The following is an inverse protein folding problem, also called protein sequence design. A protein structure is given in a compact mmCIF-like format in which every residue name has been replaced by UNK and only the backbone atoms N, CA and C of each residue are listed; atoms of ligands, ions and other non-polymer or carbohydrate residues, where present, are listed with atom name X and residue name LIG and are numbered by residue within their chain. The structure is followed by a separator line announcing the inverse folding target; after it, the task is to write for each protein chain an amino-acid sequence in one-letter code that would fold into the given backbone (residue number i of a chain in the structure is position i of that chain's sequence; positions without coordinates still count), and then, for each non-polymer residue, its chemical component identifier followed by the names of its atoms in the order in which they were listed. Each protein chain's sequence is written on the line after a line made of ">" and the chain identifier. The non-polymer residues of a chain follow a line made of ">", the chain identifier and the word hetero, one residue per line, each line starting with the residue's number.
data_IF_618121120301
#
_entry.id   IF_618121120301
#
_cell.length_a   1.000
_cell.length_b   1.000
_cell.length_c   1.000
_cell.angle_alpha   90.00
_cell.angle_beta   90.00
_cell.angle_gamma   90.00
#
_symmetry.space_group_name_H-M   'P 1'
#
loop_
_entity.id
_entity.type
_entity.pdbx_description
1 polymer ?
#
# COMPACT_ATOMS: atom_id res chain seq x y z
N UNK A 1 -16.19 -1.60 3.03
CA UNK A 1 -15.84 -2.02 4.42
C UNK A 1 -17.49 -2.28 4.96
N UNK A 2 -18.18 -3.22 4.96
CA UNK A 2 -19.89 -2.89 5.56
C UNK A 2 -20.60 -4.23 5.75
N UNK A 3 -20.09 -5.28 4.98
CA UNK A 3 -21.22 -6.52 4.90
C UNK A 3 -20.93 -7.91 5.49
N UNK A 4 -19.54 -8.09 5.70
CA UNK A 4 -19.46 -9.21 6.11
C UNK A 4 -19.33 -9.59 7.93
N UNK A 5 -19.49 -8.45 8.09
CA UNK A 5 -19.46 -8.71 9.63
C UNK A 5 -20.58 -8.55 10.46
N UNK A 6 -22.31 -8.58 9.71
CA UNK A 6 -23.17 -8.68 10.24
C UNK A 6 -23.74 -10.52 10.30
N UNK A 7 -23.15 -11.56 9.37
CA UNK A 7 -23.63 -12.67 9.50
C UNK A 7 -22.99 -13.53 10.83
N UNK A 8 -21.48 -13.44 11.34
CA UNK A 8 -21.35 -14.19 12.31
C UNK A 8 -21.69 -13.82 13.42
N UNK A 9 -22.55 -12.35 13.87
CA UNK A 9 -22.94 -12.19 15.32
C UNK A 9 -24.29 -12.97 15.15
N UNK A 10 -25.21 -13.41 14.18
CA UNK A 10 -26.25 -13.82 14.07
C UNK A 10 -26.24 -15.17 14.56
N UNK A 11 -25.20 -16.26 14.29
CA UNK A 11 -25.08 -17.05 14.41
C UNK A 11 -24.35 -17.49 15.97
N UNK A 12 -23.54 -16.88 15.80
CA UNK A 12 -23.44 -16.02 17.64
C UNK A 12 -24.41 -16.21 18.84
N UNK A 13 -25.45 -15.36 18.49
CA UNK A 13 -26.93 -15.34 18.96
C UNK A 13 -27.27 -15.99 19.18
N UNK A 14 -27.47 -17.06 18.19
CA UNK A 14 -28.75 -18.34 17.94
C UNK A 14 -28.23 -19.30 18.54
N UNK A 15 -26.63 -19.56 18.92
CA UNK A 15 -26.38 -20.37 19.52
C UNK A 15 -25.65 -20.52 21.38
N UNK A 16 -26.05 -19.13 21.38
CA UNK A 16 -26.03 -18.79 22.84
C UNK A 16 -27.52 -18.47 23.70
N UNK A 17 -28.55 -18.29 22.68
CA UNK A 17 -29.73 -19.06 22.95
C UNK A 17 -30.15 -20.75 23.25
N UNK A 18 -29.54 -20.98 22.35
CA UNK A 18 -29.32 -22.73 22.53
C UNK A 18 -28.51 -22.92 24.05
N UNK A 19 -27.67 -21.99 24.33
CA UNK A 19 -26.89 -22.81 25.67
C UNK A 19 -27.72 -22.34 26.93
N UNK A 20 -28.65 -21.13 26.60
CA UNK A 20 -29.94 -20.87 27.72
C UNK A 20 -30.53 -22.01 28.02
N UNK A 21 -31.01 -22.40 26.62
CA UNK A 21 -32.61 -23.07 27.09
C UNK A 21 -32.12 -24.39 27.96
N UNK A 22 -30.77 -25.18 28.26
CA UNK A 22 -30.65 -25.88 28.46
C UNK A 22 -30.42 -25.78 30.48
N UNK A 23 -30.47 -24.71 30.83
CA UNK A 23 -29.97 -23.99 32.05
C UNK A 23 -30.65 -24.08 32.86
N UNK A 24 -32.61 -24.16 32.58
CA UNK A 24 -33.41 -24.41 34.26
C UNK A 24 -34.15 -25.63 33.77
N UNK A 25 -34.02 -26.29 34.65
CA UNK A 25 -35.50 -27.12 35.07
C UNK A 25 -34.24 -28.16 36.12
N UNK A 26 -35.24 -27.64 37.79
CA UNK A 26 -36.05 -26.98 38.52
C UNK A 26 -35.29 -27.56 39.92
N UNK A 27 -35.74 -26.56 40.42
CA UNK A 27 -35.02 -26.24 42.34
C UNK A 27 -36.33 -26.72 43.05
N UNK A 28 -36.20 -27.57 44.25
CA UNK A 28 -36.77 -27.25 45.43
C UNK A 28 -38.07 -28.62 45.73
N UNK A 29 -37.54 -29.39 47.08
CA UNK A 29 -38.65 -29.87 48.03
C UNK A 29 -37.72 -29.58 49.49
N UNK A 30 -37.85 -28.89 50.06
CA UNK A 30 -37.39 -28.05 51.30
C UNK A 30 -38.08 -28.98 52.30
N UNK A 31 -37.43 -29.82 53.47
CA UNK A 31 -37.74 -29.68 55.10
C UNK A 31 -36.76 -30.00 56.06
N UNK A 32 -36.36 -29.06 56.86
CA UNK A 32 -35.04 -29.17 58.02
C UNK A 32 -36.12 -29.76 58.74
N UNK A 33 -34.33 -30.33 59.54
CA UNK A 33 -34.66 -30.27 61.07
C UNK A 33 -33.14 -31.01 61.57
N UNK A 34 -32.59 -30.60 62.95
CA UNK A 34 -31.57 -30.40 63.58
C UNK A 34 -31.09 -31.72 63.89
N UNK A 35 -29.48 -32.09 64.49
CA UNK A 35 -28.75 -32.61 65.70
C UNK A 35 -28.60 -33.90 65.49
N UNK A 36 -27.04 -34.06 65.40
CA UNK A 36 -26.41 -34.57 66.64
C UNK A 36 -26.16 -35.72 66.10
N UNK A 37 -24.77 -36.39 66.01
CA UNK A 37 -23.76 -36.98 67.14
C UNK A 37 -24.16 -38.69 67.15
N UNK A 38 -22.79 -39.41 66.85
CA UNK A 38 -22.49 -40.84 67.39
C UNK A 38 -22.92 -41.74 66.13
N UNK A 39 -21.96 -42.48 65.27
CA UNK A 39 -21.19 -43.37 64.96
C UNK A 39 -21.22 -44.02 66.20
N UNK A 40 -22.41 -45.02 66.52
CA UNK A 40 -22.28 -46.13 67.38
C UNK A 40 -23.57 -46.51 68.14
N UNK A 41 -24.96 -46.95 66.84
CA UNK A 41 -25.87 -47.74 67.55
C UNK A 41 -26.39 -48.59 66.41
N UNK A 42 -26.33 -47.88 64.68
CA UNK A 42 -26.76 -48.38 64.11
C UNK A 42 -26.80 -50.38 63.77
N UNK A 43 -25.47 -50.63 64.42
CA UNK A 43 -25.56 -52.44 64.30
C UNK A 43 -26.82 -53.04 64.80
N UNK A 44 -27.09 -52.64 66.19
CA UNK A 44 -28.20 -53.08 67.26
C UNK A 44 -29.49 -53.31 66.63
N UNK A 45 -29.84 -52.32 65.78
CA UNK A 45 -31.20 -51.70 65.56
C UNK A 45 -31.49 -52.92 63.58
N UNK A 46 -30.34 -53.02 63.16
CA UNK A 46 -30.27 -54.36 62.17
C UNK A 46 -30.77 -55.65 63.05
N UNK A 47 -30.47 -56.00 64.20
CA UNK A 47 -30.23 -57.82 64.25
C UNK A 47 -31.59 -57.36 64.89
N UNK A 48 -32.47 -56.32 66.08
CA UNK A 48 -33.78 -56.46 66.01
C UNK A 48 -34.58 -56.29 65.07
N UNK A 49 -34.58 -56.02 64.09
CA UNK A 49 -35.08 -55.93 62.84
C UNK A 49 -35.17 -57.17 61.78
N UNK A 50 -33.99 -57.65 61.87
CA UNK A 50 -34.23 -59.41 61.75
C UNK A 50 -34.99 -60.32 62.00
N UNK A 51 -35.22 -59.90 63.45
CA UNK A 51 -35.95 -60.81 64.15
C UNK A 51 -37.70 -60.84 64.38
N UNK A 52 -38.05 -59.53 63.61
CA UNK A 52 -39.57 -59.02 63.12
C UNK A 52 -39.30 -59.71 61.80
N UNK A 53 -38.69 -59.72 60.97
CA UNK A 53 -38.86 -59.75 59.35
C UNK A 53 -38.28 -61.57 59.21
N UNK A 54 -38.40 -61.86 60.44
CA UNK A 54 -38.05 -63.92 60.40
C UNK A 54 -39.20 -64.11 61.17
N UNK A 55 -40.30 -63.51 61.94
CA UNK A 55 -41.02 -63.78 62.30
C UNK A 55 -42.81 -63.36 61.91
N UNK A 56 -42.41 -62.65 60.67
CA UNK A 56 -43.56 -62.32 59.53
C UNK A 56 -43.00 -62.95 57.91
N UNK A 57 -42.47 -63.53 57.90
CA UNK A 57 -41.70 -64.54 56.70
C UNK A 57 -42.66 -65.80 56.64
N UNK A 58 -43.47 -66.12 57.34
CA UNK A 58 -44.66 -67.09 57.35
C UNK A 58 -45.78 -66.53 56.50
N UNK A 59 -45.54 -65.76 56.03
CA UNK A 59 -46.85 -64.70 55.11
C UNK A 59 -46.52 -65.21 53.68
N UNK A 60 -46.94 -66.17 53.08
CA UNK A 60 -46.49 -65.88 51.87
C UNK A 60 -45.38 -66.06 50.82
N UNK A 61 -44.85 -67.22 50.53
CA UNK A 61 -43.68 -66.86 49.43
C UNK A 61 -43.62 -66.46 48.68
N UNK A 62 -44.92 -65.81 47.84
CA UNK A 62 -44.95 -64.99 46.76
C UNK A 62 -44.60 -63.18 47.02
N UNK A 63 -45.04 -63.22 48.36
CA UNK A 63 -44.94 -61.46 48.82
C UNK A 63 -43.18 -60.95 48.68
N UNK A 64 -42.35 -62.33 49.14
CA UNK A 64 -40.63 -61.70 49.50
C UNK A 64 -40.63 -61.86 47.96
N UNK A 65 -40.88 -62.94 46.62
CA UNK A 65 -40.63 -62.89 45.54
C UNK A 65 -40.79 -61.63 44.93
N UNK A 66 -42.13 -61.29 45.02
CA UNK A 66 -42.59 -59.91 44.38
C UNK A 66 -41.71 -58.75 44.85
N UNK A 67 -41.21 -58.85 46.16
CA UNK A 67 -40.73 -57.19 46.79
C UNK A 67 -39.16 -57.36 46.22
N UNK A 68 -38.43 -58.75 45.60
CA UNK A 68 -37.22 -59.07 45.58
C UNK A 68 -37.51 -58.91 43.78
N UNK A 69 -38.15 -59.04 43.47
CA UNK A 69 -38.54 -58.60 41.94
C UNK A 69 -38.55 -57.09 41.25
N UNK A 70 -39.61 -56.20 42.33
CA UNK A 70 -39.43 -55.01 42.46
C UNK A 70 -38.44 -54.03 43.07
N UNK A 71 -37.43 -54.75 43.47
CA UNK A 71 -35.76 -54.33 43.69
C UNK A 71 -35.21 -54.51 42.80
N UNK A 72 -35.27 -55.49 41.96
CA UNK A 72 -34.40 -55.91 40.68
C UNK A 72 -34.68 -55.13 39.32
N UNK A 73 -36.47 -54.95 39.56
CA UNK A 73 -36.85 -53.61 38.54
C UNK A 73 -36.07 -52.40 39.42
N UNK A 74 -36.26 -51.70 40.03
CA UNK A 74 -35.52 -50.48 40.41
C UNK A 74 -34.06 -50.54 40.41
N UNK A 75 -33.14 -51.23 40.87
CA UNK A 75 -31.77 -51.35 40.14
C UNK A 75 -32.11 -51.35 38.63
N UNK A 76 -32.42 -52.35 37.95
CA UNK A 76 -32.50 -51.90 36.29
C UNK A 76 -32.97 -50.58 36.13
N UNK A 77 -33.87 -49.97 36.57
CA UNK A 77 -34.23 -48.91 35.94
C UNK A 77 -33.19 -47.70 36.44
N UNK A 78 -32.54 -48.47 37.85
CA UNK A 78 -31.76 -46.90 38.52
C UNK A 78 -30.73 -46.95 36.98
N UNK A 79 -29.94 -48.06 36.86
CA UNK A 79 -28.88 -48.86 35.88
C UNK A 79 -29.27 -48.11 34.40
N UNK A 80 -30.75 -48.21 34.09
CA UNK A 80 -30.25 -47.63 32.53
C UNK A 80 -30.44 -46.16 32.88
N UNK A 81 -31.23 -46.06 33.95
CA UNK A 81 -31.25 -44.23 34.07
C UNK A 81 -30.01 -43.33 34.19
N UNK A 82 -28.51 -44.60 35.18
CA UNK A 82 -27.33 -43.90 35.02
C UNK A 82 -26.67 -44.08 33.96
N UNK A 83 -26.95 -44.91 33.00
CA UNK A 83 -26.76 -45.89 31.72
C UNK A 83 -26.67 -44.19 30.73
N UNK A 84 -28.14 -43.91 30.88
CA UNK A 84 -28.95 -42.76 29.87
C UNK A 84 -27.77 -41.33 30.38
N UNK A 85 -27.74 -41.05 32.16
CA UNK A 85 -27.19 -39.99 32.67
C UNK A 85 -25.92 -39.60 31.36
N UNK A 86 -24.95 -40.99 31.93
CA UNK A 86 -23.41 -40.76 31.71
C UNK A 86 -23.15 -40.42 29.93
N UNK A 87 -24.53 -41.28 28.95
CA UNK A 87 -23.83 -40.87 27.48
C UNK A 87 -24.58 -40.05 26.96
N UNK A 88 -25.28 -39.14 28.03
CA UNK A 88 -25.49 -37.05 27.77
C UNK A 88 -24.30 -36.21 28.11
N UNK A 89 -23.80 -37.20 29.14
CA UNK A 89 -22.52 -36.06 29.50
C UNK A 89 -21.45 -36.45 28.93
N UNK A 90 -21.19 -37.37 28.50
CA UNK A 90 -19.63 -37.57 27.79
C UNK A 90 -19.91 -36.66 26.27
N UNK A 91 -21.55 -36.50 25.61
CA UNK A 91 -21.49 -35.98 24.98
C UNK A 91 -21.83 -35.04 24.55
N UNK A 92 -21.77 -33.97 25.89
CA UNK A 92 -21.62 -32.63 25.77
C UNK A 92 -20.12 -32.39 25.99
N UNK A 93 -19.31 -32.95 26.89
CA UNK A 93 -18.09 -32.73 26.28
C UNK A 93 -17.14 -32.95 25.09
N UNK A 94 -17.74 -33.61 24.59
CA UNK A 94 -17.51 -33.74 23.26
C UNK A 94 -17.46 -32.85 22.09
N UNK A 95 -18.65 -31.86 22.45
CA UNK A 95 -18.95 -30.79 21.45
C UNK A 95 -18.76 -29.96 22.25
N UNK A 96 -18.03 -29.43 23.60
CA UNK A 96 -16.98 -28.66 23.68
C UNK A 96 -15.88 -28.36 23.62
N UNK A 97 -15.47 -29.93 23.09
CA UNK A 97 -13.53 -30.08 22.76
C UNK A 97 -13.90 -29.69 20.98
N UNK A 98 -14.64 -29.99 20.40
CA UNK A 98 -14.81 -29.54 19.03
C UNK A 98 -14.95 -28.35 18.92
N UNK A 99 -15.94 -27.41 19.76
CA UNK A 99 -15.80 -26.02 19.71
C UNK A 99 -14.47 -25.11 20.06
N UNK A 100 -13.46 -25.61 20.87
CA UNK A 100 -12.48 -25.37 21.20
C UNK A 100 -11.48 -25.12 20.37
N UNK A 101 -11.27 -26.68 19.47
CA UNK A 101 -11.25 -26.90 18.24
C UNK A 101 -11.19 -26.11 17.03
N UNK A 102 -12.08 -25.67 16.96
CA UNK A 102 -12.68 -24.49 16.09
C UNK A 102 -12.45 -23.42 16.07
N UNK A 103 -12.61 -22.66 17.54
CA UNK A 103 -12.30 -21.66 17.85
C UNK A 103 -10.42 -21.27 18.00
N UNK A 104 -9.75 -22.36 18.21
CA UNK A 104 -8.22 -22.11 18.16
C UNK A 104 -8.25 -22.02 16.36
N UNK A 105 -8.50 -23.40 15.69
CA UNK A 105 -9.17 -23.06 14.37
C UNK A 105 -8.57 -21.88 13.80
N UNK A 106 -9.75 -21.31 13.93
CA UNK A 106 -10.49 -19.82 13.41
C UNK A 106 -9.18 -19.01 14.16
N UNK A 107 -8.76 -18.93 15.30
CA UNK A 107 -7.70 -17.82 15.82
C UNK A 107 -6.65 -17.60 14.99
N UNK A 108 -6.27 -19.73 14.75
CA UNK A 108 -4.55 -19.74 14.27
C UNK A 108 -4.94 -18.94 12.60
N UNK A 109 -6.00 -19.57 11.82
CA UNK A 109 -6.00 -18.78 10.73
C UNK A 109 -5.99 -17.06 10.67
N UNK A 110 -6.61 -16.27 11.49
CA UNK A 110 -7.07 -14.96 11.94
C UNK A 110 -5.56 -14.45 11.88
N UNK A 111 -4.47 -15.17 12.73
CA UNK A 111 -3.08 -15.02 12.78
C UNK A 111 -2.27 -15.01 11.79
N UNK A 112 -2.55 -16.05 11.07
CA UNK A 112 -2.04 -16.37 9.55
C UNK A 112 -2.29 -15.09 8.85
N UNK A 113 -3.41 -14.44 8.32
CA UNK A 113 -4.12 -13.46 7.53
C UNK A 113 -3.31 -12.64 7.94
N UNK A 114 -3.30 -12.25 9.31
CA UNK A 114 -2.85 -11.04 9.91
C UNK A 114 -1.57 -11.05 9.39
N UNK A 115 -0.49 -12.07 9.76
CA UNK A 115 0.67 -11.75 9.45
C UNK A 115 1.05 -11.50 7.84
N UNK A 116 0.39 -12.23 6.78
CA UNK A 116 0.54 -12.53 5.57
C UNK A 116 0.02 -10.37 5.03
N UNK A 117 -1.04 -10.14 5.58
CA UNK A 117 -1.41 -8.01 5.75
C UNK A 117 -0.32 -7.90 5.44
N UNK A 118 0.29 -7.54 6.98
CA UNK A 118 1.58 -6.91 7.31
C UNK A 118 2.33 -6.90 6.19
N UNK A 119 2.89 -8.11 6.36
CA UNK A 119 4.19 -8.36 5.05
C UNK A 119 3.48 -7.79 3.65
N UNK A 120 2.54 -7.96 3.34
CA UNK A 120 1.69 -7.57 1.81
C UNK A 120 2.29 -6.03 1.53
N UNK A 121 1.40 -5.20 3.27
CA UNK A 121 1.77 -4.01 3.45
C UNK A 121 3.28 -3.52 3.14
N UNK A 122 4.17 -3.85 3.56
CA UNK A 122 5.63 -3.61 3.77
C UNK A 122 6.23 -3.78 2.61
N UNK A 123 5.81 -4.82 1.52
CA UNK A 123 6.56 -4.93 0.11
C UNK A 123 5.86 -3.62 -0.64
N UNK A 124 4.49 -3.41 -0.55
CA UNK A 124 3.80 -2.65 -1.09
C UNK A 124 4.67 -0.87 -0.47
N UNK A 125 4.93 -0.87 0.67
CA UNK A 125 5.22 0.54 1.13
C UNK A 125 6.55 0.13 0.37
N UNK A 126 7.86 -0.46 0.58
CA UNK A 126 8.67 -0.88 -0.24
C UNK A 126 8.96 -0.55 -1.64
N UNK A 127 8.20 -0.97 -2.24
CA UNK A 127 7.92 -1.01 -3.57
C UNK A 127 7.20 0.59 -3.81
N UNK A 128 6.54 0.76 -3.12
CA UNK A 128 6.18 2.59 -3.45
C UNK A 128 7.39 3.94 -2.97
N UNK A 129 8.03 3.04 -2.10
CA UNK A 129 9.41 3.93 -1.88
C UNK A 129 9.79 3.72 -2.98
N UNK A 130 10.50 2.41 -3.64
CA UNK A 130 11.98 2.28 -4.55
C UNK A 130 11.04 3.24 -5.96
N UNK A 131 9.99 2.96 -6.26
CA UNK A 131 8.87 3.89 -7.66
C UNK A 131 9.45 4.96 -7.29
N UNK A 132 8.97 6.04 -6.15
CA UNK A 132 9.36 6.91 -5.63
C UNK A 132 10.59 7.75 -6.17
N UNK A 133 11.70 6.71 -5.78
CA UNK A 133 12.92 6.87 -5.44
C UNK A 133 13.57 7.32 -7.46
N UNK A 134 12.70 5.90 -8.13
CA UNK A 134 13.22 5.91 -9.44
C UNK A 134 12.51 7.23 -10.11
N UNK A 135 11.33 7.65 -9.77
CA UNK A 135 10.40 8.66 -10.17
C UNK A 135 11.25 9.64 -10.30
N UNK A 136 12.07 10.04 -9.69
CA UNK A 136 12.95 11.49 -8.85
C UNK A 136 13.85 11.29 -9.82
N UNK A 137 14.98 10.00 -10.61
CA UNK A 137 15.97 9.71 -11.24
C UNK A 137 15.93 10.01 -12.90
N UNK A 138 14.35 9.33 -13.34
CA UNK A 138 14.31 9.06 -14.21
C UNK A 138 13.17 9.70 -15.00
N UNK A 139 12.55 9.71 -16.10
CA UNK A 139 11.21 10.29 -17.08
C UNK A 139 10.51 9.17 -16.93
N UNK A 140 9.20 9.97 -16.51
CA UNK A 140 8.02 8.54 -16.08
C UNK A 140 7.93 7.73 -17.39
N UNK A 141 7.88 7.91 -18.83
CA UNK A 141 7.72 7.17 -19.83
C UNK A 141 9.01 6.68 -19.97
N UNK A 142 10.43 6.45 -19.44
CA UNK A 142 11.62 5.97 -19.53
C UNK A 142 11.10 4.39 -18.98
N UNK A 143 10.35 4.98 -17.48
CA UNK A 143 10.10 3.72 -16.41
C UNK A 143 9.75 2.54 -16.45
N UNK A 144 8.56 2.97 -18.04
CA UNK A 144 7.43 1.94 -18.24
C UNK A 144 7.99 0.68 -19.07
N UNK A 145 9.15 1.62 -19.63
CA UNK A 145 9.67 0.90 -21.01
C UNK A 145 10.93 -0.10 -20.13
N UNK A 146 11.33 0.55 -18.98
CA UNK A 146 12.39 -0.57 -18.42
C UNK A 146 11.91 -1.31 -17.31
N UNK A 147 10.53 -1.29 -16.95
CA UNK A 147 10.21 -2.32 -15.96
C UNK A 147 9.42 -3.08 -16.75
N UNK A 148 8.87 -3.01 -17.71
CA UNK A 148 8.25 -3.99 -18.25
C UNK A 148 9.12 -5.59 -19.12
N UNK A 149 10.55 -4.56 -19.92
CA UNK A 149 11.11 -5.34 -21.01
C UNK A 149 12.71 -5.60 -20.18
N UNK A 150 12.97 -5.03 -18.79
CA UNK A 150 13.89 -5.04 -18.66
C UNK A 150 15.66 -4.74 -19.83
N UNK A 151 15.25 -4.14 -20.55
CA UNK A 151 15.81 -3.97 -21.87
C UNK A 151 16.42 -2.38 -21.87
N UNK A 152 17.93 -2.33 -22.01
CA UNK A 152 18.39 -1.12 -21.74
C UNK A 152 18.77 -0.63 -22.98
N UNK A 153 18.23 -1.26 -23.71
CA UNK A 153 18.79 -0.39 -24.93
C UNK A 153 18.33 0.83 -25.63
N UNK A 154 19.36 1.42 -26.26
CA UNK A 154 19.23 2.31 -26.52
C UNK A 154 17.40 3.30 -27.43
N UNK A 155 16.80 4.20 -26.93
CA UNK A 155 15.81 3.99 -27.83
C UNK A 155 15.75 5.81 -28.63
N UNK A 156 15.60 5.26 -29.78
CA UNK A 156 15.61 6.58 -31.21
C UNK A 156 14.30 7.37 -30.58
N UNK A 157 14.80 9.04 -30.70
CA UNK A 157 13.49 9.54 -30.10
C UNK A 157 13.63 10.44 -31.36
N UNK A 158 12.48 9.89 -32.44
CA UNK A 158 12.35 11.51 -33.29
C UNK A 158 11.98 12.57 -33.09
N UNK A 159 11.82 13.05 -33.89
CA UNK A 159 11.09 14.79 -34.71
C UNK A 159 11.16 15.37 -32.84
N UNK A 160 12.15 15.55 -32.25
CA UNK A 160 11.88 16.25 -30.93
C UNK A 160 12.89 17.54 -30.70
N UNK A 161 11.95 18.79 -29.90
CA UNK A 161 12.70 19.91 -29.78
C UNK A 161 13.23 19.37 -28.29
N UNK A 162 14.70 20.34 -28.42
CA UNK A 162 15.58 20.14 -27.46
C UNK A 162 15.47 21.67 -26.37
N UNK A 163 15.60 21.65 -25.00
CA UNK A 163 15.89 22.69 -24.47
C UNK A 163 17.05 22.29 -23.44
N UNK A 164 17.98 23.46 -23.81
CA UNK A 164 18.87 24.11 -23.04
C UNK A 164 18.35 24.90 -22.19
N UNK A 165 19.18 25.16 -20.57
CA UNK A 165 18.39 25.88 -19.32
C UNK A 165 20.05 26.05 -18.79
N UNK A 166 19.86 26.93 -18.32
CA UNK A 166 21.45 27.23 -17.53
C UNK A 166 21.29 28.79 -17.11
N UNK A 167 20.97 28.64 -15.60
CA UNK A 167 20.89 29.77 -14.30
C UNK A 167 22.21 29.89 -13.89
N UNK A 168 22.08 31.40 -14.45
CA UNK A 168 23.45 32.11 -13.54
C UNK A 168 22.87 32.90 -12.16
N UNK A 169 24.16 32.95 -11.96
CA UNK A 169 23.90 34.30 -10.06
C UNK A 169 24.58 35.72 -11.00
N UNK A 170 24.09 36.77 -10.81
CA UNK A 170 24.71 38.21 -10.94
C UNK A 170 25.52 38.62 -10.19
N UNK A 171 25.33 37.95 -8.98
CA UNK A 171 26.76 38.26 -7.69
C UNK A 171 26.98 37.14 -6.78
N UNK A 172 27.79 36.25 -6.32
CA UNK A 172 27.84 35.36 -5.84
C UNK A 172 27.11 35.29 -4.46
N UNK A 173 26.21 34.69 -4.14
CA UNK A 173 25.59 34.30 -3.30
C UNK A 173 26.23 34.14 -1.65
N UNK A 174 25.63 34.53 -0.53
CA UNK A 174 27.15 34.69 0.24
C UNK A 174 27.35 33.07 1.38
N UNK A 175 26.21 32.45 0.59
CA UNK A 175 26.63 30.80 1.20
C UNK A 175 26.22 29.71 -0.26
N UNK A 176 27.04 28.93 -0.12
CA UNK A 176 26.94 27.73 -1.31
C UNK A 176 25.11 27.14 -1.09
N UNK A 177 24.87 27.07 0.10
CA UNK A 177 23.93 26.78 0.63
C UNK A 177 22.33 27.53 0.36
N UNK A 178 22.88 28.69 0.22
CA UNK A 178 21.41 29.64 -0.55
C UNK A 178 21.34 29.32 -1.88
N UNK A 179 22.39 29.52 -2.64
CA UNK A 179 22.88 28.76 -3.96
C UNK A 179 22.14 28.26 -4.22
N UNK A 180 22.16 26.66 -3.59
CA UNK A 180 21.68 25.70 -3.89
C UNK A 180 19.77 25.89 -3.60
N UNK A 181 19.51 25.93 -2.52
CA UNK A 181 18.47 26.62 -2.43
C UNK A 181 17.39 27.33 -3.02
N UNK A 182 18.10 28.66 -4.08
CA UNK A 182 17.67 29.31 -5.19
C UNK A 182 17.78 28.50 -6.17
N UNK A 183 18.02 28.15 -6.99
CA UNK A 183 18.68 26.98 -8.07
C UNK A 183 17.57 25.96 -8.01
N UNK A 184 17.49 25.35 -6.52
CA UNK A 184 16.53 24.67 -6.51
C UNK A 184 15.02 24.74 -6.97
N UNK A 185 14.74 25.98 -6.33
CA UNK A 185 13.22 27.06 -6.30
C UNK A 185 12.87 27.37 -7.75
N UNK A 186 14.61 27.79 -9.13
CA UNK A 186 13.99 27.71 -10.41
C UNK A 186 13.76 26.39 -11.24
N UNK A 187 14.44 25.24 -10.71
CA UNK A 187 13.98 24.09 -11.42
C UNK A 187 12.81 23.35 -10.50
N UNK A 188 12.19 23.41 -9.91
CA UNK A 188 10.74 23.42 -9.39
C UNK A 188 9.33 24.44 -9.96
N UNK A 189 10.32 25.56 -10.48
CA UNK A 189 9.31 26.26 -11.58
C UNK A 189 9.42 25.56 -12.84
N UNK A 190 10.61 25.64 -13.02
CA UNK A 190 11.07 24.87 -14.16
C UNK A 190 10.21 23.51 -14.45
N UNK A 191 10.31 22.65 -14.19
CA UNK A 191 9.45 21.68 -13.94
C UNK A 191 7.87 21.67 -13.85
N UNK A 192 7.68 22.27 -13.63
CA UNK A 192 5.86 23.01 -13.56
C UNK A 192 5.53 23.74 -14.67
N UNK A 193 6.51 24.05 -15.43
CA UNK A 193 6.42 24.66 -16.39
C UNK A 193 6.49 23.74 -17.67
N UNK A 194 7.76 22.30 -17.70
CA UNK A 194 7.78 21.68 -18.86
C UNK A 194 6.51 20.74 -18.61
N UNK A 195 5.69 20.45 -17.61
CA UNK A 195 4.64 19.71 -17.23
C UNK A 195 3.63 20.03 -18.28
N UNK A 196 3.07 21.61 -17.80
CA UNK A 196 2.54 23.00 -18.54
C UNK A 196 2.38 22.70 -20.37
N UNK A 197 3.59 22.78 -20.93
CA UNK A 197 4.53 22.53 -22.54
C UNK A 197 4.16 21.64 -22.89
N UNK A 198 4.55 20.35 -22.23
CA UNK A 198 4.61 18.80 -22.83
C UNK A 198 6.12 18.83 -22.79
N UNK A 199 7.02 19.52 -22.17
CA UNK A 199 8.68 18.88 -21.86
C UNK A 199 8.41 18.30 -21.22
N UNK A 200 9.20 17.18 -21.33
CA UNK A 200 10.35 15.77 -20.67
C UNK A 200 11.53 16.15 -20.24
N UNK A 201 11.73 16.39 -18.90
CA UNK A 201 13.10 16.88 -17.60
C UNK A 201 14.13 14.98 -18.23
N UNK A 202 15.34 15.34 -18.89
CA UNK A 202 15.96 14.32 -19.22
C UNK A 202 16.94 14.15 -17.83
N UNK A 203 17.91 15.49 -18.19
CA UNK A 203 18.98 15.52 -16.57
C UNK A 203 19.14 16.86 -16.33
N UNK A 204 19.93 17.32 -14.70
CA UNK A 204 20.52 17.82 -14.35
C UNK A 204 21.70 18.09 -14.40
N UNK A 205 22.88 19.06 -14.33
CA UNK A 205 24.12 19.34 -14.15
C UNK A 205 24.41 20.56 -13.42
N UNK A 206 24.75 20.89 -12.34
CA UNK A 206 25.08 22.22 -12.02
C UNK A 206 23.42 22.99 -12.07
N UNK A 207 23.62 24.00 -12.28
CA UNK A 207 23.29 24.68 -12.71
C UNK A 207 22.77 24.57 -14.14
N UNK A 208 22.82 23.62 -15.06
CA UNK A 208 22.49 23.44 -16.01
C UNK A 208 20.74 22.54 -16.16
N UNK A 209 20.09 22.55 -16.75
CA UNK A 209 19.15 21.58 -16.74
C UNK A 209 18.51 21.60 -18.48
N UNK A 210 18.42 20.41 -18.55
CA UNK A 210 18.01 19.65 -20.08
C UNK A 210 16.79 18.88 -20.10
N UNK A 211 15.77 19.22 -21.24
CA UNK A 211 14.59 19.17 -21.34
C UNK A 211 14.41 18.48 -22.76
N UNK A 212 13.23 17.87 -23.33
CA UNK A 212 12.79 17.25 -24.72
C UNK A 212 11.52 17.48 -24.88
N UNK A 213 10.84 18.05 -25.93
CA UNK A 213 9.28 18.38 -25.93
C UNK A 213 9.01 17.51 -27.23
N UNK A 214 8.26 16.23 -26.38
CA UNK A 214 7.79 14.75 -26.95
C UNK A 214 6.67 14.58 -26.31
N UNK A 215 5.85 15.47 -25.41
CA UNK A 215 4.89 14.36 -24.38
C UNK A 215 3.76 14.53 -25.52
N UNK A 216 3.08 13.61 -25.88
CA UNK A 216 1.88 13.20 -26.55
C UNK A 216 2.23 13.90 -28.52
N UNK A 217 0.83 13.54 -28.58
CA UNK A 217 1.06 14.03 -30.66
C UNK A 217 1.42 15.21 -30.96
N UNK A 218 2.30 15.96 -30.49
CA UNK A 218 2.64 16.99 -30.91
C UNK A 218 3.19 17.34 -32.64
N UNK A 219 2.84 18.05 -33.42
CA UNK A 219 3.31 18.50 -34.66
C UNK A 219 4.81 18.98 -34.15
N UNK A 220 5.69 19.36 -35.48
CA UNK A 220 6.63 20.04 -34.94
C UNK A 220 6.90 21.91 -34.67
N UNK A 221 5.65 22.23 -35.33
CA UNK A 221 5.53 23.60 -34.86
C UNK A 221 4.86 23.67 -33.37
N UNK A 222 4.28 22.91 -33.27
CA UNK A 222 3.61 22.65 -31.75
C UNK A 222 4.62 22.93 -30.82
N UNK A 223 5.96 22.11 -30.82
CA UNK A 223 6.88 21.39 -29.97
C UNK A 223 7.65 22.63 -29.84
N UNK A 224 8.30 23.25 -30.91
CA UNK A 224 9.11 24.10 -31.22
C UNK A 224 8.00 25.49 -30.09
N UNK A 225 6.98 26.05 -30.86
CA UNK A 225 6.19 27.01 -30.24
C UNK A 225 6.35 26.58 -29.03
N UNK A 226 5.68 25.74 -27.63
CA UNK A 226 5.44 25.28 -26.46
C UNK A 226 7.06 25.36 -26.11
N UNK A 227 8.50 25.04 -26.64
CA UNK A 227 9.80 24.82 -26.47
C UNK A 227 9.79 26.60 -25.75
N UNK A 228 10.09 27.31 -26.89
CA UNK A 228 9.76 28.50 -26.78
C UNK A 228 9.21 29.51 -26.07
N UNK A 229 7.81 29.14 -25.43
CA UNK A 229 6.73 29.60 -24.72
C UNK A 229 7.48 29.16 -23.59
N UNK A 230 7.74 28.34 -23.07
CA UNK A 230 8.15 27.15 -21.63
C UNK A 230 9.48 28.21 -21.37
N UNK A 231 10.42 28.25 -22.38
CA UNK A 231 11.80 29.10 -22.23
C UNK A 231 11.44 30.87 -21.85
N UNK A 232 10.83 31.47 -22.31
CA UNK A 232 10.13 32.44 -21.77
C UNK A 232 9.80 32.90 -21.46
N UNK A 233 8.83 32.25 -20.46
CA UNK A 233 8.19 32.02 -19.18
C UNK A 233 9.31 31.79 -18.10
N UNK A 234 9.68 30.67 -18.31
CA UNK A 234 10.97 30.82 -17.44
C UNK A 234 12.27 31.45 -16.97
N UNK A 235 12.34 32.04 -18.02
CA UNK A 235 13.19 33.59 -18.02
C UNK A 235 12.38 34.13 -17.31
N UNK A 236 11.59 34.88 -17.55
CA UNK A 236 10.83 35.88 -16.79
C UNK A 236 10.21 35.30 -15.51
N UNK A 237 10.11 34.39 -15.18
CA UNK A 237 9.76 34.00 -13.62
C UNK A 237 11.27 34.07 -12.80
N UNK A 238 12.76 33.55 -13.65
CA UNK A 238 13.90 33.69 -13.23
C UNK A 238 14.44 35.18 -12.70
N UNK A 239 13.90 36.54 -13.29
CA UNK A 239 13.99 37.67 -13.95
C UNK A 239 13.05 38.13 -12.46
N UNK A 240 11.59 37.83 -12.84
CA UNK A 240 11.06 38.18 -11.32
C UNK A 240 11.35 37.42 -9.86
N UNK A 241 12.39 36.66 -9.88
CA UNK A 241 12.75 35.72 -8.58
C UNK A 241 13.04 36.49 -7.67
N UNK A 242 12.76 36.92 -6.05
CA UNK A 242 13.09 37.34 -4.96
C UNK A 242 14.19 37.29 -5.00
N UNK A 243 15.25 38.98 -4.86
CA UNK A 243 16.52 39.02 -5.16
C UNK A 243 17.37 39.57 -6.06
N UNK A 244 16.47 39.38 -7.64
CA UNK A 244 17.03 39.98 -8.66
C UNK A 244 18.15 39.95 -8.97
N UNK A 245 19.19 38.73 -8.87
CA UNK A 245 20.32 38.17 -8.64
C UNK A 245 20.33 36.96 -9.70
N UNK A 246 19.57 36.69 -10.03
CA UNK A 246 19.32 35.65 -11.05
C UNK A 246 19.51 35.69 -12.87
N UNK A 247 20.32 35.36 -13.92
CA UNK A 247 19.82 35.39 -15.03
C UNK A 247 19.61 33.86 -15.49
N UNK A 248 18.82 33.82 -16.95
CA UNK A 248 18.71 32.74 -17.26
C UNK A 248 18.75 32.95 -18.84
N UNK A 249 19.76 31.62 -18.99
CA UNK A 249 19.98 31.81 -20.42
C UNK A 249 19.56 30.36 -21.23
N UNK A 250 19.17 30.10 -22.23
CA UNK A 250 18.76 28.84 -23.19
C UNK A 250 19.00 28.88 -24.15
N UNK A 251 19.54 27.17 -24.54
CA UNK A 251 20.04 26.89 -26.17
C UNK A 251 18.81 25.85 -26.46
N UNK A 252 18.08 26.16 -27.95
CA UNK A 252 17.25 25.38 -28.17
C UNK A 252 17.22 24.78 -29.62
N UNK A 253 17.00 23.73 -30.14
CA UNK A 253 17.42 22.71 -31.15
C UNK A 253 16.31 22.15 -31.73
N UNK A 254 16.04 21.46 -32.98
CA UNK A 254 15.64 20.11 -33.03
C UNK A 254 15.80 19.21 -33.97
N UNK A 255 15.30 18.18 -33.38
CA UNK A 255 16.37 16.69 -33.95
C UNK A 255 15.73 15.57 -33.30
N UNK A 256 16.53 14.43 -34.45
CA UNK A 256 16.16 13.01 -34.15
C UNK A 256 17.48 13.14 -33.05
N UNK A 257 17.10 12.50 -31.87
CA UNK A 257 17.78 11.99 -30.67
C UNK A 257 17.83 10.39 -30.73
N UNK A 258 19.06 10.16 -29.55
CA UNK A 258 19.26 8.94 -28.84
C UNK A 258 19.50 8.82 -27.25
N UNK A 259 18.39 7.95 -26.62
CA UNK A 259 18.41 8.49 -24.88
C UNK A 259 18.59 6.58 -24.54
N UNK A 260 19.27 6.65 -23.60
CA UNK A 260 19.54 5.64 -22.88
C UNK A 260 20.28 5.49 -21.68
N UNK A 261 20.76 4.27 -21.19
CA UNK A 261 21.11 4.55 -20.12
C UNK A 261 23.07 3.73 -20.26
N UNK A 262 23.57 4.97 -19.28
CA UNK A 262 25.11 4.35 -19.35
C UNK A 262 25.87 4.02 -18.10
N UNK A 263 26.76 3.26 -17.99
CA UNK A 263 27.66 2.96 -16.99
C UNK A 263 26.41 1.49 -16.68
N UNK A 264 27.45 0.49 -16.10
CA UNK A 264 27.69 -1.10 -15.45
C UNK A 264 26.84 -0.87 -14.22
N UNK A 265 27.42 -0.30 -12.93
CA UNK A 265 27.40 -0.22 -11.73
C UNK A 265 26.51 0.66 -11.11
N UNK A 266 26.46 1.97 -12.07
CA UNK A 266 25.97 3.01 -11.84
C UNK A 266 25.19 3.44 -12.71
N UNK A 267 24.05 3.56 -13.20
CA UNK A 267 23.79 3.80 -14.38
C UNK A 267 23.27 5.07 -14.42
N UNK A 268 23.66 5.68 -15.20
CA UNK A 268 23.11 7.37 -15.77
C UNK A 268 22.05 7.39 -16.84
N UNK A 269 21.12 8.10 -17.14
CA UNK A 269 20.06 8.12 -18.24
C UNK A 269 20.51 9.33 -18.84
N UNK A 270 20.99 9.12 -20.08
CA UNK A 270 21.73 10.77 -21.12
C UNK A 270 20.82 10.47 -22.74
N UNK A 271 21.13 11.50 -23.20
CA UNK A 271 20.90 11.35 -24.46
C UNK A 271 21.77 12.24 -25.55
N UNK A 272 21.60 11.64 -26.47
CA UNK A 272 22.93 12.27 -27.81
C UNK A 272 21.94 12.10 -29.13
N UNK A 273 22.93 13.04 -29.96
CA UNK A 273 22.17 13.44 -31.32
C UNK A 273 22.71 14.98 -31.45
N UNK A 274 23.10 14.88 -32.82
CA UNK A 274 23.53 16.27 -33.79
C UNK A 274 22.19 17.38 -33.02
N UNK A 275 21.21 17.45 -33.05
CA UNK A 275 20.48 18.25 -32.12
C UNK A 275 20.98 18.09 -30.92
N UNK A 276 21.16 17.90 -30.00
CA UNK A 276 21.79 17.59 -28.46
C UNK A 276 22.96 19.02 -29.02
N UNK A 277 23.76 18.38 -29.73
CA UNK A 277 24.87 19.13 -29.59
C UNK A 277 24.66 21.00 -30.57
N UNK A 278 24.12 20.72 -31.47
CA UNK A 278 24.17 22.23 -32.05
C UNK A 278 22.96 22.96 -30.40
N UNK A 279 21.81 22.41 -29.52
CA UNK A 279 21.27 22.92 -28.72
C UNK A 279 22.22 23.22 -27.26
N UNK A 280 23.13 22.64 -27.28
CA UNK A 280 24.32 22.78 -26.02
C UNK A 280 25.44 24.26 -26.75
N UNK A 281 25.32 24.14 -28.09
CA UNK A 281 26.26 25.53 -28.59
C UNK A 281 25.32 26.73 -28.47
N UNK A 282 24.15 26.42 -28.96
CA UNK A 282 22.91 27.51 -29.08
C UNK A 282 23.26 27.82 -27.16
N UNK A 283 23.15 27.28 -26.34
CA UNK A 283 23.46 27.73 -25.10
C UNK A 283 24.59 28.18 -24.94
N UNK A 284 25.47 27.66 -24.97
CA UNK A 284 26.88 27.91 -24.78
C UNK A 284 27.50 29.69 -25.55
N UNK A 285 26.67 29.58 -26.73
CA UNK A 285 26.90 31.13 -27.28
C UNK A 285 25.57 31.85 -27.15
N UNK A 286 25.01 31.92 -26.35
CA UNK A 286 23.79 32.69 -26.02
C UNK A 286 24.36 33.59 -24.89
N UNK A 287 23.78 34.66 -25.02
CA UNK A 287 24.50 36.16 -24.31
C UNK A 287 23.54 36.06 -23.12
N UNK A 288 23.48 36.63 -22.27
CA UNK A 288 23.06 36.62 -21.01
C UNK A 288 21.48 36.93 -20.87
N UNK A 289 20.50 36.44 -20.45
CA UNK A 289 19.56 36.63 -20.58
C UNK A 289 18.65 36.52 -21.92
N UNK A 290 19.25 36.10 -22.92
CA UNK A 290 19.01 35.84 -24.24
C UNK A 290 18.65 34.15 -24.61
N UNK A 291 17.84 33.92 -25.14
CA UNK A 291 17.20 32.46 -25.91
C UNK A 291 18.01 32.45 -27.43
N UNK A 292 18.73 31.52 -27.29
CA UNK A 292 19.24 30.96 -28.64
C UNK A 292 18.91 29.68 -29.52
N UNK A 293 18.46 29.77 -30.54
CA UNK A 293 17.92 28.85 -31.56
C UNK A 293 18.27 28.74 -32.73
N UNK A 294 18.14 27.57 -33.04
CA UNK A 294 18.44 26.91 -34.42
C UNK A 294 17.65 27.42 -35.66
N UNK A 295 18.17 27.43 -36.27
CA UNK A 295 17.07 27.72 -38.06
C UNK A 295 16.08 27.22 -38.23
N UNK A 296 16.11 25.71 -37.66
CA UNK A 296 14.44 25.08 -37.68
C UNK A 296 13.36 25.63 -36.91
N UNK A 297 13.81 25.69 -35.77
CA UNK A 297 13.08 26.37 -34.47
C UNK A 297 13.03 27.79 -34.77
N UNK A 298 13.70 28.58 -35.78
CA UNK A 298 12.70 30.04 -35.50
C UNK A 298 12.07 29.91 -37.04
N UNK A 299 12.09 29.14 -37.60
CA UNK A 299 10.61 28.66 -39.15
C UNK A 299 9.94 28.34 -38.54
N UNK A 300 9.94 27.57 -37.54
CA UNK A 300 8.63 26.31 -36.82
C UNK A 300 7.95 26.73 -36.29
N UNK A 301 8.50 28.45 -35.35
CA UNK A 301 7.80 29.03 -34.53
C UNK A 301 6.60 30.54 -34.53
N UNK A 302 5.54 30.97 -33.87
CA UNK A 302 5.01 31.56 -34.76
C UNK A 302 5.74 33.06 -34.10
N UNK A 303 6.09 33.91 -35.34
CA UNK A 303 6.82 35.29 -35.41
C UNK A 303 5.65 36.07 -34.35
N UNK A 304 4.38 35.92 -34.26
CA UNK A 304 3.49 37.19 -33.82
C UNK A 304 3.69 36.76 -32.42
N UNK A 305 3.86 36.00 -31.99
CA UNK A 305 4.79 35.94 -30.45
C UNK A 305 5.82 36.31 -29.77
N UNK A 306 6.46 35.86 -30.32
CA UNK A 306 8.29 36.49 -30.22
C UNK A 306 9.09 37.72 -31.04
N UNK A 307 9.84 38.69 -30.09
CA UNK A 307 10.16 39.83 -30.86
C UNK A 307 11.97 39.12 -31.40
N UNK A 308 12.42 38.91 -32.61
CA UNK A 308 13.42 38.12 -32.54
C UNK A 308 15.00 39.50 -33.17
N UNK A 309 16.17 39.45 -32.31
CA UNK A 309 16.91 39.62 -32.19
C UNK A 309 17.94 39.40 -33.45
N UNK A 310 17.76 39.63 -34.68
CA UNK A 310 18.98 38.94 -35.66
C UNK A 310 20.13 39.18 -35.46
N UNK A 311 21.09 38.99 -34.07
CA UNK A 311 21.86 38.99 -34.59
C UNK A 311 23.16 38.10 -35.42
N UNK A 312 23.16 38.54 -37.00
CA UNK A 312 23.59 37.83 -38.41
C UNK A 312 24.97 38.11 -38.00
N UNK A 313 25.58 37.51 -37.74
CA UNK A 313 27.01 37.07 -37.52
C UNK A 313 26.78 35.77 -38.88
N UNK A 314 26.98 36.20 -40.25
CA UNK A 314 27.52 35.40 -41.47
C UNK A 314 28.02 34.23 -41.41
N UNK A 315 28.57 34.22 -39.90
CA UNK A 315 29.42 32.74 -40.18
C UNK A 315 28.26 31.83 -39.00
N UNK A 316 27.63 31.50 -38.12
CA UNK A 316 26.88 30.97 -37.49
C UNK A 316 25.14 30.72 -37.68
N UNK A 317 24.92 29.43 -37.88
CA UNK A 317 23.50 28.75 -38.17
C UNK A 317 22.95 29.44 -36.80
N UNK A 318 22.38 30.08 -36.01
CA UNK A 318 21.68 30.49 -35.12
C UNK A 318 21.59 32.35 -34.81
N UNK A 319 20.07 32.05 -34.09
CA UNK A 319 19.53 33.21 -34.05
C UNK A 319 19.30 33.53 -32.65
N UNK A 320 19.50 34.75 -32.10
CA UNK A 320 19.18 35.13 -30.33
C UNK A 320 17.82 36.08 -30.79
N UNK A 321 16.83 36.21 -29.08
CA UNK A 321 15.91 36.41 -28.78
C UNK A 321 15.86 36.46 -27.16
#
# INVERSE_FOLDING_TARGET
>A
MGATCMSTAKYFVSLLLLVALCGQAEASGQLSFADSIKTESLENQVILSQKKVLAKAEETPQKITLFFDQIQRINNLEQKKNHSYTLVESGQLALFIIFFITLAAMAILTLLKRKETIRLSALRNQEQTYRQVLNKRLPENVILNFLEDENLDPVKVKDCAVLFIEVNEDHYSESPKKRIEMINEVFQNAEALFIEFGLIRIKSSGDQLVAICKRGNLTPSQQANNTMLCAVKLRENVLNHEGGNLSLRAGISYGDTLMGFVGSNTFCFDIWGECIDEAAQNLQSANREKIKVSKYIMRSVNKDLFKVESNLSETNQSFEL
#
